data_IF_716216019128
#
_entry.id   IF_716216019128
#
_cell.length_a   1.000
_cell.length_b   1.000
_cell.length_c   1.000
_cell.angle_alpha   90.00
_cell.angle_beta   90.00
_cell.angle_gamma   90.00
#
_symmetry.space_group_name_H-M   'P 1'
#
loop_
_entity.id
_entity.type
_entity.pdbx_description
1 polymer ?
#
# COMPACT_ATOMS: atom_id res chain seq x y z
N UNK A 1 -11.94 -46.75 23.69
CA UNK A 1 -10.94 -45.72 23.73
C UNK A 1 -10.05 -45.83 22.25
N UNK A 2 -10.31 -46.29 21.36
CA UNK A 2 -9.11 -46.38 20.32
C UNK A 2 -9.94 -45.20 19.28
N UNK A 3 -11.00 -45.15 19.44
CA UNK A 3 -12.51 -44.17 18.98
C UNK A 3 -12.10 -43.07 19.29
N UNK A 4 -12.36 -42.66 20.69
CA UNK A 4 -11.91 -41.42 21.24
C UNK A 4 -11.10 -40.21 20.83
N UNK A 5 -9.91 -40.94 20.47
CA UNK A 5 -8.44 -40.38 19.94
C UNK A 5 -8.86 -40.01 18.39
N UNK A 6 -9.41 -41.34 17.72
CA UNK A 6 -9.67 -40.39 16.68
C UNK A 6 -10.51 -39.44 16.35
N UNK A 7 -11.42 -39.50 17.40
CA UNK A 7 -12.58 -38.16 17.32
C UNK A 7 -11.70 -37.19 17.50
N UNK A 8 -10.66 -36.87 18.35
CA UNK A 8 -9.75 -35.82 19.12
C UNK A 8 -8.73 -35.36 17.96
N UNK A 9 -8.26 -36.45 17.08
CA UNK A 9 -7.06 -36.24 16.36
C UNK A 9 -8.10 -35.34 14.86
N UNK A 10 -9.18 -35.39 15.11
CA UNK A 10 -9.94 -34.89 13.64
C UNK A 10 -10.39 -33.58 13.85
N UNK A 11 -10.87 -33.13 15.62
CA UNK A 11 -11.19 -32.26 15.37
C UNK A 11 -9.90 -31.64 15.51
N UNK A 12 -8.81 -31.82 15.68
CA UNK A 12 -7.31 -30.75 16.08
C UNK A 12 -7.04 -30.58 14.59
N UNK A 13 -7.14 -31.40 13.66
CA UNK A 13 -6.96 -31.48 11.78
C UNK A 13 -8.11 -30.10 11.21
N UNK A 14 -9.16 -29.76 11.74
CA UNK A 14 -9.88 -28.62 11.85
C UNK A 14 -9.67 -27.01 11.98
N UNK A 15 -8.56 -27.24 12.74
CA UNK A 15 -8.32 -25.65 13.46
C UNK A 15 -6.82 -25.10 12.55
N UNK A 16 -6.39 -25.55 11.61
CA UNK A 16 -5.25 -25.37 11.12
C UNK A 16 -5.50 -24.18 9.63
N UNK A 17 -6.49 -23.92 9.39
CA UNK A 17 -6.51 -22.92 8.20
C UNK A 17 -6.82 -21.45 8.69
N UNK A 18 -5.33 -20.80 9.45
CA UNK A 18 -5.10 -19.96 9.27
C UNK A 18 -4.75 -18.75 8.00
N UNK A 19 -5.89 -17.82 7.74
CA UNK A 19 -5.38 -17.20 6.27
C UNK A 19 -4.53 -16.60 6.48
N UNK A 20 -3.63 -16.08 5.32
CA UNK A 20 -2.86 -14.76 5.34
C UNK A 20 -3.67 -13.76 5.45
N UNK A 21 -3.24 -12.84 6.47
CA UNK A 21 -4.04 -10.97 6.29
C UNK A 21 -2.97 -10.33 5.67
N UNK A 22 -3.46 -9.73 4.73
CA UNK A 22 -2.43 -8.39 4.13
C UNK A 22 -2.76 -7.17 5.05
N UNK A 23 -1.56 -6.25 5.09
CA UNK A 23 -1.87 -5.01 5.49
C UNK A 23 -1.21 -3.89 4.18
N UNK A 24 -1.97 -3.24 4.08
CA UNK A 24 -1.05 -1.61 3.58
C UNK A 24 -0.81 -0.38 4.76
N UNK A 25 0.72 -0.39 3.92
CA UNK A 25 0.85 1.17 5.03
C UNK A 25 1.18 2.04 3.85
N UNK A 26 1.90 2.93 4.07
CA UNK A 26 2.30 4.68 3.77
C UNK A 26 3.27 4.17 2.22
N UNK A 27 2.99 4.69 1.39
CA UNK A 27 3.65 4.87 0.29
C UNK A 27 2.89 3.54 -1.05
N UNK A 28 2.11 3.00 -0.42
CA UNK A 28 1.44 1.61 -1.19
C UNK A 28 2.18 0.33 -0.75
N UNK A 29 3.20 0.18 0.36
CA UNK A 29 3.55 -0.61 0.88
C UNK A 29 3.01 -1.77 0.91
N UNK A 30 2.72 -3.22 0.98
CA UNK A 30 1.99 -4.16 1.26
C UNK A 30 2.74 -5.10 1.98
N UNK A 31 2.12 -5.57 3.18
CA UNK A 31 2.76 -6.79 4.14
C UNK A 31 2.09 -7.69 4.65
N UNK A 32 2.12 -8.68 4.97
CA UNK A 32 1.57 -10.17 5.37
C UNK A 32 1.55 -10.01 6.58
N UNK A 33 1.02 -10.90 7.21
CA UNK A 33 0.69 -10.85 8.31
C UNK A 33 1.96 -11.23 9.36
N UNK A 34 2.82 -11.75 9.08
CA UNK A 34 4.11 -12.13 9.83
C UNK A 34 4.97 -10.65 9.86
N UNK A 35 4.38 -9.48 9.19
CA UNK A 35 5.26 -8.06 9.40
C UNK A 35 6.06 -8.07 7.86
N UNK A 36 6.37 -9.01 6.88
CA UNK A 36 7.54 -9.13 5.86
C UNK A 36 6.83 -8.17 4.60
N UNK A 37 7.38 -7.07 4.33
CA UNK A 37 6.82 -6.34 2.85
C UNK A 37 7.00 -7.24 1.91
N UNK A 38 5.98 -7.11 1.29
CA UNK A 38 5.41 -8.10 -0.40
C UNK A 38 6.52 -7.22 -1.17
N UNK A 39 7.47 -7.53 -2.10
CA UNK A 39 7.42 -7.11 -2.67
C UNK A 39 6.72 -7.87 -4.20
N UNK A 40 6.81 -6.88 -5.75
CA UNK A 40 5.43 -6.61 -6.81
C UNK A 40 5.49 -8.34 -7.47
N UNK A 41 6.19 -9.21 -7.34
CA UNK A 41 6.05 -10.65 -7.38
C UNK A 41 5.88 -11.49 -6.72
N UNK A 42 6.00 -11.07 -4.94
CA UNK A 42 5.09 -11.71 -4.51
C UNK A 42 3.77 -11.73 -4.48
N UNK A 43 3.65 -10.29 -4.14
CA UNK A 43 1.94 -9.78 -4.67
C UNK A 43 1.34 -10.65 -5.79
N UNK A 44 2.02 -11.14 -7.09
CA UNK A 44 1.68 -11.26 -7.89
C UNK A 44 1.12 -12.87 -8.14
N UNK A 45 2.34 -13.43 -6.82
CA UNK A 45 1.63 -15.27 -6.93
C UNK A 45 0.87 -15.19 -5.73
N UNK A 46 0.99 -13.97 -4.84
CA UNK A 46 -0.40 -14.34 -3.68
C UNK A 46 -1.60 -13.88 -3.90
N UNK A 47 -1.91 -12.84 -4.75
CA UNK A 47 -3.15 -12.09 -4.75
C UNK A 47 -3.85 -13.12 -5.99
N UNK A 48 -5.53 -12.87 -6.36
CA UNK A 48 -5.96 -13.36 -7.24
C UNK A 48 -5.96 -12.30 -8.11
N UNK A 49 -6.39 -12.70 -9.79
CA UNK A 49 -5.97 -11.65 -10.96
C UNK A 49 -7.18 -10.42 -11.04
N UNK A 50 -8.14 -10.29 -9.97
CA UNK A 50 -8.99 -8.97 -9.91
C UNK A 50 -7.92 -8.34 -8.83
N UNK A 51 -7.67 -8.50 -7.64
CA UNK A 51 -6.73 -8.08 -6.75
C UNK A 51 -5.27 -7.08 -7.67
N UNK A 52 -4.87 -8.35 -8.33
CA UNK A 52 -3.68 -7.78 -9.20
C UNK A 52 -4.11 -6.98 -10.38
N UNK A 53 -4.98 -7.07 -11.06
CA UNK A 53 -5.30 -6.15 -11.94
C UNK A 53 -5.47 -4.74 -11.40
N UNK A 54 -5.89 -4.20 -9.89
CA UNK A 54 -6.00 -3.12 -9.81
C UNK A 54 -4.91 -2.96 -8.36
N UNK A 55 -4.02 -3.59 -8.43
CA UNK A 55 -2.47 -3.80 -7.46
C UNK A 55 -1.81 -2.74 -8.86
N UNK A 56 -1.54 -3.65 -10.47
CA UNK A 56 -0.70 -2.95 -10.91
C UNK A 56 -1.28 -2.00 -11.78
N UNK A 57 -2.75 -1.51 -11.65
CA UNK A 57 -3.23 -0.18 -12.18
C UNK A 57 -3.00 0.80 -11.13
N UNK A 58 -2.78 0.65 -9.94
CA UNK A 58 -2.03 1.12 -8.54
C UNK A 58 -0.95 1.53 -8.91
N UNK A 59 0.20 0.70 -9.15
CA UNK A 59 1.40 1.12 -9.44
C UNK A 59 1.48 1.88 -10.72
N UNK A 60 0.98 1.48 -11.86
CA UNK A 60 0.75 2.42 -13.03
C UNK A 60 0.70 4.10 -12.39
N UNK A 61 -0.61 4.10 -11.81
CA UNK A 61 -0.79 5.36 -11.36
C UNK A 61 0.24 5.92 -9.97
N UNK A 62 0.89 5.64 -9.54
CA UNK A 62 2.08 5.88 -8.43
C UNK A 62 2.83 6.32 -9.73
N UNK A 63 3.24 5.51 -10.55
CA UNK A 63 4.70 6.21 -11.56
C UNK A 63 4.29 7.13 -12.18
N UNK A 64 3.52 7.10 -12.38
CA UNK A 64 2.72 8.78 -13.42
C UNK A 64 2.59 9.59 -12.26
N UNK A 65 1.93 9.69 -11.49
CA UNK A 65 1.88 10.58 -10.06
C UNK A 65 3.31 11.45 -10.18
N UNK A 66 4.30 10.20 -9.65
CA UNK A 66 5.82 10.62 -9.24
C UNK A 66 6.36 11.58 -11.12
N UNK A 67 5.91 11.02 -11.87
CA UNK A 67 6.48 11.47 -13.24
C UNK A 67 6.24 13.21 -12.97
N UNK A 68 4.67 13.12 -13.20
CA UNK A 68 4.43 14.78 -12.59
C UNK A 68 5.05 15.46 -11.84
N UNK A 69 4.80 14.88 -10.62
CA UNK A 69 5.26 15.77 -9.52
C UNK A 69 6.74 16.23 -9.83
N UNK A 70 7.34 15.15 -10.00
CA UNK A 70 9.42 15.10 -10.24
C UNK A 70 9.29 15.97 -11.15
N UNK A 71 8.33 15.92 -12.66
CA UNK A 71 8.94 16.48 -13.90
C UNK A 71 8.17 18.20 -13.93
N UNK A 72 7.24 18.43 -12.87
CA UNK A 72 7.10 19.75 -12.68
C UNK A 72 7.71 20.51 -11.88
N UNK A 73 8.22 19.68 -10.56
CA UNK A 73 9.18 20.14 -10.01
C UNK A 73 10.23 20.90 -11.02
N UNK A 74 10.87 19.58 -11.43
CA UNK A 74 12.33 19.46 -12.67
C UNK A 74 11.95 21.03 -13.25
N UNK A 75 11.21 20.80 -13.75
CA UNK A 75 10.59 22.26 -14.98
C UNK A 75 10.49 23.29 -14.49
N UNK A 76 10.48 23.67 -12.88
CA UNK A 76 10.65 25.07 -12.22
C UNK A 76 11.85 25.45 -11.73
N UNK A 77 12.38 24.91 -11.34
CA UNK A 77 13.94 23.94 -11.03
C UNK A 77 14.66 24.78 -12.45
N UNK A 78 14.18 24.00 -13.81
CA UNK A 78 15.13 24.31 -14.94
C UNK A 78 14.83 25.63 -15.03
N UNK A 79 13.37 26.07 -15.38
CA UNK A 79 13.04 27.51 -15.42
C UNK A 79 14.00 28.43 -15.00
N UNK A 80 14.00 27.97 -13.78
CA UNK A 80 14.81 29.44 -12.85
C UNK A 80 16.41 29.78 -12.97
N UNK A 81 16.56 27.89 -12.86
CA UNK A 81 18.48 27.71 -13.32
C UNK A 81 18.47 28.92 -14.73
N UNK A 82 17.62 28.91 -15.97
CA UNK A 82 17.74 29.54 -17.00
C UNK A 82 17.43 30.84 -17.07
N UNK A 83 16.83 31.39 -16.13
CA UNK A 83 16.46 32.58 -16.15
C UNK A 83 17.74 33.00 -15.64
N UNK A 84 18.10 32.80 -13.96
CA UNK A 84 19.09 32.99 -13.40
C UNK A 84 20.74 33.63 -14.80
N UNK A 85 20.90 32.28 -15.09
CA UNK A 85 21.67 32.32 -16.28
C UNK A 85 21.49 33.43 -17.39
N UNK A 86 20.53 33.48 -17.38
CA UNK A 86 20.55 34.84 -18.69
C UNK A 86 20.15 36.20 -18.20
N UNK A 87 19.90 36.50 -16.84
CA UNK A 87 19.99 37.35 -16.51
C UNK A 87 21.76 38.49 -16.05
N UNK A 88 22.05 39.13 -17.05
CA UNK A 88 22.98 39.78 -17.16
C UNK A 88 23.03 40.83 -18.06
N UNK A 89 24.34 41.51 -18.00
CA UNK A 89 24.83 42.19 -19.77
C UNK A 89 25.52 41.08 -20.45
N UNK A 90 25.07 40.77 -21.51
CA UNK A 90 25.76 39.28 -22.07
C UNK A 90 27.18 40.35 -22.63
N UNK A 91 27.80 39.84 -22.82
CA UNK A 91 29.52 39.78 -23.30
C UNK A 91 29.16 40.83 -24.48
N UNK A 92 28.36 41.37 -25.17
CA UNK A 92 28.40 42.29 -26.33
C UNK A 92 27.70 43.41 -25.68
N UNK A 93 27.42 43.62 -24.45
CA UNK A 93 26.94 44.78 -24.10
C UNK A 93 25.68 45.02 -24.09
N UNK A 94 24.62 44.01 -24.38
CA UNK A 94 23.27 43.80 -24.77
C UNK A 94 22.35 43.82 -23.30
N UNK A 95 21.67 43.94 -22.68
CA UNK A 95 20.46 43.33 -21.88
C UNK A 95 20.25 42.24 -22.45
N UNK A 96 20.24 41.11 -21.57
CA UNK A 96 19.47 39.60 -21.59
C UNK A 96 17.96 39.65 -21.52
N UNK A 97 17.51 39.46 -22.82
CA UNK A 97 15.92 39.46 -23.18
C UNK A 97 15.30 38.82 -21.99
N UNK A 98 13.89 39.72 -21.86
CA UNK A 98 13.40 39.16 -20.55
C UNK A 98 12.77 37.94 -20.75
N UNK A 99 12.72 36.78 -20.02
CA UNK A 99 12.61 35.57 -20.26
C UNK A 99 10.72 35.43 -19.68
N UNK A 100 9.85 34.98 -19.98
CA UNK A 100 8.70 34.79 -19.90
C UNK A 100 8.84 33.84 -18.38
N UNK A 101 7.20 34.26 -17.82
CA UNK A 101 6.87 33.03 -16.58
C UNK A 101 6.38 31.92 -16.99
N UNK A 102 5.84 31.83 -18.09
CA UNK A 102 4.94 30.74 -18.66
C UNK A 102 5.46 29.25 -18.07
N UNK A 103 6.60 28.57 -18.15
CA UNK A 103 7.07 27.88 -17.70
C UNK A 103 6.93 27.63 -16.47
N UNK A 104 7.09 28.37 -15.50
CA UNK A 104 7.03 28.16 -13.55
C UNK A 104 4.92 27.99 -14.03
N UNK A 105 4.48 28.26 -14.49
CA UNK A 105 2.68 28.75 -14.58
C UNK A 105 2.61 26.74 -14.73
N UNK A 106 3.14 26.54 -15.86
CA UNK A 106 3.13 24.99 -16.47
C UNK A 106 3.73 23.99 -15.36
N UNK A 107 4.92 24.35 -14.91
CA UNK A 107 5.38 23.23 -13.90
C UNK A 107 4.47 23.42 -12.75
N UNK A 108 3.79 24.61 -12.06
CA UNK A 108 3.26 24.48 -11.13
C UNK A 108 2.05 24.05 -11.54
N UNK A 109 0.80 24.10 -12.51
CA UNK A 109 0.11 23.15 -12.97
C UNK A 109 0.22 21.57 -12.79
N UNK A 110 1.69 21.21 -13.54
CA UNK A 110 1.84 19.54 -13.73
C UNK A 110 1.47 19.20 -12.21
N UNK A 111 2.42 20.30 -10.84
CA UNK A 111 2.64 19.63 -9.70
C UNK A 111 0.78 19.09 -8.79
N UNK A 112 0.17 20.50 -9.35
CA UNK A 112 -1.20 20.52 -9.06
C UNK A 112 -2.21 19.13 -9.30
N UNK A 113 -1.74 19.27 -10.54
CA UNK A 113 -2.53 17.44 -11.25
C UNK A 113 -1.98 16.37 -10.92
N UNK A 114 -0.46 16.39 -10.35
CA UNK A 114 0.12 15.01 -9.71
C UNK A 114 -0.84 14.90 -8.32
N UNK A 115 -1.01 15.44 -7.89
CA UNK A 115 -2.04 15.88 -6.21
C UNK A 115 -2.73 14.27 -6.27
N UNK A 116 -4.33 14.39 -7.54
CA UNK A 116 -4.97 13.62 -7.46
C UNK A 116 -5.03 12.47 -7.79
N UNK A 117 -4.10 12.18 -8.69
CA UNK A 117 -3.54 10.99 -9.34
C UNK A 117 -2.50 10.28 -7.81
N UNK A 118 -1.89 10.85 -7.09
CA UNK A 118 -1.14 10.54 -6.11
C UNK A 118 -1.95 9.90 -5.19
N UNK A 119 -3.11 10.69 -4.74
CA UNK A 119 -4.76 10.15 -3.87
C UNK A 119 -5.09 8.82 -4.54
N UNK A 120 -5.52 8.65 -5.88
CA UNK A 120 -5.97 7.92 -6.75
C UNK A 120 -5.15 6.16 -6.60
N UNK A 121 -4.08 6.67 -6.64
CA UNK A 121 -2.66 5.37 -6.30
C UNK A 121 -3.52 4.49 -5.00
N UNK A 122 -3.12 5.39 -3.93
CA UNK A 122 -3.29 4.80 -2.66
C UNK A 122 -4.62 4.34 -2.45
N UNK A 123 -5.91 4.68 -3.11
CA UNK A 123 -6.91 4.07 -2.92
C UNK A 123 -7.29 2.89 -4.03
N UNK A 124 -6.79 2.56 -5.18
CA UNK A 124 -6.13 1.66 -5.83
C UNK A 124 -5.32 0.13 -5.35
N UNK A 125 -4.83 0.57 -4.49
CA UNK A 125 -3.86 -0.39 -4.10
C UNK A 125 -4.32 -0.82 -2.58
N UNK A 126 -4.78 -0.03 -2.00
CA UNK A 126 -6.07 -0.35 -0.30
C UNK A 126 -6.76 -1.13 -1.21
N UNK A 127 -7.66 -0.63 -2.20
CA UNK A 127 -8.96 -2.02 -2.80
C UNK A 127 -8.37 -3.33 -2.97
N UNK A 128 -7.34 -3.02 -3.36
CA UNK A 128 -6.57 -4.56 -3.99
C UNK A 128 -6.45 -5.45 -2.40
N UNK A 129 -5.59 -4.70 -2.07
CA UNK A 129 -5.62 -5.29 -0.56
C UNK A 129 -7.12 -5.73 0.18
N UNK A 130 -7.99 -4.89 0.07
CA UNK A 130 -9.33 -5.22 0.55
C UNK A 130 -10.09 -6.33 0.03
N UNK A 131 -9.92 -6.38 -1.25
CA UNK A 131 -10.54 -7.55 -2.03
C UNK A 131 -10.25 -9.21 -1.71
N UNK A 132 -8.68 -9.06 -1.98
CA UNK A 132 -7.54 -10.18 -1.70
C UNK A 132 -8.10 -10.67 0.07
N UNK A 133 -8.56 -9.23 1.15
CA UNK A 133 -8.43 -9.91 2.31
C UNK A 133 -9.96 -10.27 2.64
N UNK A 134 -11.06 -10.12 1.79
CA UNK A 134 -12.43 -9.87 1.52
C UNK A 134 -12.69 -11.56 0.73
N UNK A 135 -11.99 -12.30 0.12
CA UNK A 135 -11.48 -13.55 -0.45
C UNK A 135 -11.04 -14.29 0.85
N UNK A 136 -10.48 -13.57 1.97
CA UNK A 136 -10.34 -14.78 3.10
C UNK A 136 -11.26 -14.94 3.83
N UNK A 137 -12.20 -15.31 4.32
CA UNK A 137 -13.15 -15.53 5.39
C UNK A 137 -13.16 -14.57 6.55
N UNK A 138 -13.70 -13.35 6.36
CA UNK A 138 -13.51 -12.80 8.13
C UNK A 138 -13.06 -13.51 8.78
N UNK A 139 -11.49 -13.52 9.08
CA UNK A 139 -11.52 -14.03 10.72
C UNK A 139 -11.54 -12.31 11.15
N UNK A 140 -13.10 -12.65 11.54
CA UNK A 140 -13.29 -11.30 12.78
C UNK A 140 -12.31 -11.55 13.42
N UNK A 141 -11.45 -11.09 14.38
CA UNK A 141 -10.10 -11.05 15.05
C UNK A 141 -10.85 -11.47 16.68
N UNK A 142 -11.34 -12.60 16.41
CA UNK A 142 -11.49 -12.98 17.89
C UNK A 142 -9.79 -12.65 18.96
N UNK A 143 -10.07 -11.85 19.33
CA UNK A 143 -9.23 -11.46 20.34
C UNK A 143 -9.61 -12.21 22.25
N UNK A 144 -8.87 -13.26 21.91
CA UNK A 144 -9.42 -14.31 23.10
C UNK A 144 -8.59 -13.20 24.46
N UNK A 145 -8.68 -12.80 25.18
CA UNK A 145 -8.10 -12.00 26.38
C UNK A 145 -8.01 -13.01 27.14
N UNK A 146 -8.65 -14.39 27.37
CA UNK A 146 -7.94 -15.19 28.28
C UNK A 146 -8.12 -16.56 28.27
N UNK A 147 -7.80 -17.43 27.85
CA UNK A 147 -7.88 -19.18 28.06
C UNK A 147 -7.03 -19.59 29.15
N UNK A 148 -8.33 -19.68 30.58
CA UNK A 148 -8.21 -20.59 31.79
C UNK A 148 -8.35 -22.22 31.53
N UNK A 149 -7.64 -22.69 31.96
CA UNK A 149 -8.61 -24.31 32.48
C UNK A 149 -8.75 -24.72 33.95
N UNK A 150 -9.95 -24.33 33.84
CA UNK A 150 -10.45 -24.47 35.19
C UNK A 150 -10.42 -26.27 36.05
N UNK A 151 -9.93 -26.68 36.71
CA UNK A 151 -10.23 -28.21 37.35
C UNK A 151 -10.65 -27.55 38.60
N UNK A 152 -11.62 -28.51 39.03
CA UNK A 152 -12.36 -28.59 40.29
C UNK A 152 -13.01 -29.94 40.33
N UNK A 153 -13.34 -30.40 41.86
CA UNK A 153 -13.59 -32.23 42.07
C UNK A 153 -15.06 -32.42 41.20
N UNK A 154 -15.74 -31.60 40.37
CA UNK A 154 -16.60 -31.93 40.10
C UNK A 154 -16.61 -31.78 38.49
N UNK A 155 -14.99 -31.57 38.17
CA UNK A 155 -14.93 -32.04 36.79
C UNK A 155 -13.64 -30.54 35.98
N UNK A 156 -13.35 -30.85 34.54
CA UNK A 156 -12.66 -30.26 34.06
C UNK A 156 -13.28 -28.89 33.17
N UNK A 157 -13.46 -27.89 32.78
CA UNK A 157 -13.59 -27.15 32.19
C UNK A 157 -12.84 -25.93 31.54
N UNK A 158 -13.62 -25.27 30.73
CA UNK A 158 -12.42 -24.05 29.48
C UNK A 158 -13.09 -23.06 29.58
N UNK A 159 -12.60 -21.89 30.04
CA UNK A 159 -13.40 -20.50 30.71
C UNK A 159 -12.19 -19.85 29.13
N UNK A 160 -13.23 -19.36 28.30
CA UNK A 160 -12.63 -18.01 27.15
C UNK A 160 -13.45 -16.27 27.69
N UNK A 161 -12.66 -16.27 27.59
CA UNK A 161 -12.93 -14.72 28.26
C UNK A 161 -12.81 -13.86 26.31
N UNK A 162 -13.50 -13.26 25.84
CA UNK A 162 -13.74 -12.92 24.31
C UNK A 162 -13.76 -11.30 24.63
#
# INVERSE_FOLDING_TARGET
MKNLFLIFTLLITSITFCQETYTMKSGGRIFNSKGERLNSTKVAENFNQEALKLYKAGRTKKTLGNIFLYGGISTIIITHLSKVKNAGVQSDGTFGKPTSNTMYFVGAGIVLISIPIKIGFQNRIRKSVTIMNEYNPKTDKVSIESTDLMVNANGIGISLTF
#
